data_IF_445777034776
#
_entry.id   IF_445777034776
#
_cell.length_a   1.000
_cell.length_b   1.000
_cell.length_c   1.000
_cell.angle_alpha   90.00
_cell.angle_beta   90.00
_cell.angle_gamma   90.00
#
_symmetry.space_group_name_H-M   'P 1'
#
loop_
_entity.id
_entity.type
_entity.pdbx_description
1 polymer ?
#
# COMPACT_ATOMS: atom_id res chain seq x y z
N UNK A 1 28.74 -59.62 -51.12
CA UNK A 1 27.26 -58.87 -51.18
C UNK A 1 26.58 -59.54 -49.86
N UNK A 2 26.79 -58.67 -48.64
CA UNK A 2 25.77 -58.92 -47.85
C UNK A 2 24.76 -58.03 -47.49
N UNK A 3 23.59 -58.38 -47.60
CA UNK A 3 22.16 -57.18 -47.38
C UNK A 3 21.92 -57.70 -45.74
N UNK A 4 21.99 -56.83 -44.59
CA UNK A 4 21.29 -57.03 -43.77
C UNK A 4 20.57 -55.60 -43.60
N UNK A 5 19.18 -55.99 -43.22
CA UNK A 5 18.40 -54.63 -42.64
C UNK A 5 18.58 -54.22 -41.32
N UNK A 6 18.27 -52.64 -41.18
CA UNK A 6 18.40 -52.31 -39.99
C UNK A 6 17.03 -52.00 -39.58
N UNK A 7 17.09 -52.67 -38.37
CA UNK A 7 15.66 -52.78 -37.38
C UNK A 7 16.21 -51.42 -36.50
N UNK A 8 14.94 -50.78 -36.43
CA UNK A 8 14.43 -49.60 -35.15
C UNK A 8 15.54 -49.97 -34.26
N UNK A 9 16.17 -48.62 -33.67
CA UNK A 9 16.31 -48.23 -31.99
C UNK A 9 15.78 -46.57 -32.41
N UNK A 10 14.80 -46.20 -31.27
CA UNK A 10 14.60 -45.17 -31.21
C UNK A 10 14.98 -44.36 -29.91
N UNK A 11 15.97 -43.45 -29.92
CA UNK A 11 16.50 -43.43 -28.77
C UNK A 11 16.08 -41.62 -28.43
N UNK A 12 15.18 -41.86 -27.73
CA UNK A 12 14.63 -40.45 -27.14
C UNK A 12 15.78 -39.42 -26.13
N UNK A 13 16.41 -38.83 -26.56
CA UNK A 13 16.64 -37.69 -26.48
C UNK A 13 15.95 -36.25 -25.44
N UNK A 14 16.04 -36.37 -24.71
CA UNK A 14 15.14 -35.46 -23.75
C UNK A 14 16.03 -34.10 -23.93
N UNK A 15 15.94 -33.00 -24.82
CA UNK A 15 16.40 -32.07 -24.40
C UNK A 15 16.34 -31.17 -23.27
N UNK A 16 16.91 -30.75 -22.13
CA UNK A 16 16.32 -30.07 -21.28
C UNK A 16 16.59 -28.66 -21.69
N UNK A 17 15.87 -27.50 -22.35
CA UNK A 17 15.38 -26.09 -22.90
C UNK A 17 15.52 -26.08 -21.62
N UNK A 18 16.81 -25.11 -21.55
CA UNK A 18 16.47 -23.84 -20.32
C UNK A 18 16.18 -22.92 -20.76
N UNK A 19 15.22 -22.26 -20.39
CA UNK A 19 14.28 -21.40 -20.69
C UNK A 19 14.81 -20.49 -19.78
N UNK A 20 15.98 -19.51 -20.33
CA UNK A 20 16.69 -18.41 -19.89
C UNK A 20 15.40 -17.51 -19.87
N UNK A 21 14.44 -17.38 -18.56
CA UNK A 21 14.12 -16.15 -18.42
C UNK A 21 14.56 -14.96 -18.02
N UNK A 22 14.52 -14.04 -19.11
CA UNK A 22 14.95 -12.67 -18.91
C UNK A 22 15.07 -12.22 -18.18
N UNK A 23 15.53 -11.94 -17.00
CA UNK A 23 15.35 -11.19 -16.22
C UNK A 23 14.84 -9.67 -16.58
N UNK A 24 13.48 -9.36 -16.21
CA UNK A 24 12.72 -8.89 -16.27
C UNK A 24 13.65 -7.42 -15.68
N UNK A 25 14.87 -6.66 -15.59
CA UNK A 25 14.89 -5.21 -15.26
C UNK A 25 13.93 -4.65 -15.09
N UNK A 26 12.92 -4.10 -14.35
CA UNK A 26 12.36 -3.25 -14.40
C UNK A 26 12.90 -1.85 -15.11
N UNK A 27 12.11 -1.33 -15.95
CA UNK A 27 12.75 0.25 -16.30
C UNK A 27 12.99 0.90 -15.31
N UNK A 28 13.86 1.74 -14.84
CA UNK A 28 14.18 2.56 -13.99
C UNK A 28 13.17 4.23 -14.14
N UNK A 29 12.70 4.20 -15.67
CA UNK A 29 11.77 5.19 -15.42
C UNK A 29 12.89 6.48 -16.48
N UNK A 30 11.74 7.10 -16.97
CA UNK A 30 12.83 8.43 -17.18
C UNK A 30 12.58 9.46 -16.44
N UNK A 31 13.66 10.19 -16.17
CA UNK A 31 13.29 11.19 -15.20
C UNK A 31 13.24 12.64 -16.05
N UNK A 32 12.34 13.39 -15.63
CA UNK A 32 12.26 14.96 -15.90
C UNK A 32 12.13 15.84 -15.03
N UNK A 33 12.52 17.11 -15.92
CA UNK A 33 12.39 18.23 -14.63
C UNK A 33 13.07 19.33 -16.05
N UNK A 34 12.20 20.80 -15.39
CA UNK A 34 12.77 22.32 -16.42
C UNK A 34 11.55 22.37 -17.07
N UNK A 35 11.91 23.29 -18.01
CA UNK A 35 11.24 23.87 -19.36
C UNK A 35 11.05 22.40 -20.28
N UNK A 36 9.51 22.85 -20.80
CA UNK A 36 9.09 22.66 -22.16
C UNK A 36 9.03 23.38 -23.03
N UNK A 37 9.94 23.45 -23.81
CA UNK A 37 10.37 24.57 -24.70
C UNK A 37 9.43 24.47 -26.37
N UNK A 38 9.64 23.23 -26.44
CA UNK A 38 8.49 22.61 -27.80
C UNK A 38 7.80 21.51 -27.75
N UNK A 39 6.75 21.58 -28.54
CA UNK A 39 5.69 20.29 -28.65
C UNK A 39 6.57 19.47 -28.49
N UNK A 40 6.19 18.47 -27.38
CA UNK A 40 6.38 16.96 -26.45
C UNK A 40 5.68 16.26 -26.33
N UNK A 41 5.85 14.61 -26.80
CA UNK A 41 5.42 13.80 -26.60
C UNK A 41 6.26 12.66 -25.39
N UNK A 42 5.18 12.52 -24.63
CA UNK A 42 5.60 11.18 -23.70
C UNK A 42 4.88 9.74 -24.13
N UNK A 43 5.20 8.91 -24.14
CA UNK A 43 5.36 7.96 -24.53
C UNK A 43 5.16 6.69 -23.57
N UNK A 44 4.88 5.55 -23.83
CA UNK A 44 4.52 4.21 -23.13
C UNK A 44 5.91 3.75 -22.65
N UNK A 45 6.79 3.67 -24.02
CA UNK A 45 8.63 3.19 -23.75
C UNK A 45 9.22 4.27 -22.33
N UNK A 46 8.81 5.39 -22.32
CA UNK A 46 9.43 6.65 -21.61
C UNK A 46 9.31 5.83 -20.22
N UNK A 47 8.03 5.22 -20.01
CA UNK A 47 7.32 5.57 -18.65
C UNK A 47 7.85 4.67 -17.56
N UNK A 48 7.91 4.50 -16.09
CA UNK A 48 7.01 5.67 -15.77
C UNK A 48 8.44 7.09 -16.24
N UNK A 49 7.71 7.95 -16.10
CA UNK A 49 8.07 9.51 -15.72
C UNK A 49 8.13 9.88 -14.33
N UNK A 50 9.86 10.27 -13.48
CA UNK A 50 9.78 10.58 -12.48
C UNK A 50 10.00 11.86 -12.64
N UNK A 51 8.73 12.72 -11.95
CA UNK A 51 8.89 14.23 -12.19
C UNK A 51 9.75 14.83 -11.01
N UNK A 52 11.13 15.14 -10.99
CA UNK A 52 11.76 15.53 -9.26
C UNK A 52 11.41 17.04 -9.09
N UNK A 53 11.20 18.06 -9.97
CA UNK A 53 11.14 19.44 -9.55
C UNK A 53 9.78 19.58 -10.34
N UNK A 54 9.53 21.04 -10.69
CA UNK A 54 8.59 21.23 -11.62
C UNK A 54 8.92 21.63 -12.96
N UNK A 55 8.00 20.92 -13.76
CA UNK A 55 7.81 21.10 -14.93
C UNK A 55 7.33 22.67 -15.80
N UNK A 56 7.44 23.48 -16.44
CA UNK A 56 7.10 24.16 -16.71
C UNK A 56 6.55 24.13 -18.37
N UNK A 57 5.52 24.11 -18.67
CA UNK A 57 4.84 23.87 -20.06
C UNK A 57 4.64 25.18 -20.57
N UNK A 58 5.65 25.96 -21.60
CA UNK A 58 5.83 27.16 -22.22
C UNK A 58 4.41 27.52 -23.02
N UNK A 59 4.41 29.07 -23.06
CA UNK A 59 3.76 29.56 -23.78
C UNK A 59 3.23 28.85 -25.00
N UNK A 60 1.95 28.36 -25.72
CA UNK A 60 2.06 27.98 -27.30
C UNK A 60 2.68 26.65 -27.47
N UNK A 61 2.88 26.15 -26.41
CA UNK A 61 4.00 24.71 -26.36
C UNK A 61 2.51 23.32 -25.82
N UNK A 62 2.95 22.40 -26.42
CA UNK A 62 2.11 21.43 -25.88
C UNK A 62 2.83 20.05 -25.55
N UNK A 63 2.74 19.89 -24.38
CA UNK A 63 2.72 18.61 -23.84
C UNK A 63 1.81 17.48 -23.91
N UNK A 64 2.22 16.47 -24.43
CA UNK A 64 0.97 15.24 -24.74
C UNK A 64 1.23 13.80 -23.88
N UNK A 65 0.80 13.50 -23.24
CA UNK A 65 0.64 12.62 -22.46
C UNK A 65 0.01 10.97 -22.78
N UNK A 66 0.81 10.00 -23.77
CA UNK A 66 -0.27 8.90 -24.44
C UNK A 66 -0.60 8.11 -23.68
N UNK A 67 -1.44 7.03 -24.13
CA UNK A 67 -2.26 6.05 -22.98
C UNK A 67 -0.90 5.29 -22.67
N UNK A 68 -1.49 4.63 -21.57
CA UNK A 68 -0.69 4.00 -21.09
C UNK A 68 0.53 4.49 -20.71
N UNK A 69 0.53 6.05 -20.24
CA UNK A 69 1.77 6.42 -19.51
C UNK A 69 1.72 6.51 -17.98
N UNK A 70 2.91 5.88 -17.37
CA UNK A 70 2.93 6.36 -15.82
C UNK A 70 3.29 7.32 -15.32
N UNK A 71 2.88 8.37 -14.89
CA UNK A 71 4.14 9.60 -14.19
C UNK A 71 3.59 9.80 -12.86
N UNK A 72 4.46 9.87 -12.11
CA UNK A 72 5.45 9.51 -10.45
C UNK A 72 5.28 11.39 -10.31
N UNK A 73 4.74 11.49 -8.93
CA UNK A 73 4.94 12.41 -8.30
C UNK A 73 5.60 13.69 -8.96
N UNK A 74 4.67 14.69 -9.04
CA UNK A 74 5.92 15.73 -9.62
C UNK A 74 4.46 17.22 -9.61
N UNK A 75 5.19 18.22 -10.24
CA UNK A 75 4.18 19.59 -10.61
C UNK A 75 4.29 20.19 -11.54
N UNK A 76 3.60 20.39 -12.10
CA UNK A 76 3.23 21.13 -13.81
C UNK A 76 2.45 22.49 -13.61
N UNK A 77 3.96 23.29 -13.91
CA UNK A 77 3.16 24.64 -14.18
C UNK A 77 2.59 24.70 -15.70
N UNK A 78 1.75 24.88 -16.35
CA UNK A 78 0.86 24.83 -17.50
C UNK A 78 0.72 26.75 -17.99
N UNK A 79 1.74 26.78 -18.95
CA UNK A 79 1.30 28.03 -19.60
C UNK A 79 0.69 27.96 -20.89
N UNK A 80 1.09 26.90 -21.27
CA UNK A 80 0.68 26.31 -23.12
C UNK A 80 -0.07 25.04 -22.75
N UNK A 81 -0.48 24.14 -23.50
CA UNK A 81 -0.95 23.19 -23.76
C UNK A 81 -0.27 22.15 -22.71
N UNK A 82 -1.66 20.86 -21.68
CA UNK A 82 -1.45 19.71 -21.38
C UNK A 82 -2.52 19.12 -21.32
N UNK A 83 -1.78 18.00 -22.28
CA UNK A 83 -2.81 16.90 -23.00
C UNK A 83 -2.99 15.27 -22.60
N UNK A 84 -3.61 14.78 -21.76
CA UNK A 84 -3.35 13.72 -20.94
C UNK A 84 -4.23 12.55 -21.52
N UNK A 85 -4.07 11.59 -21.92
CA UNK A 85 -5.11 10.77 -22.81
C UNK A 85 -4.85 9.43 -22.14
N UNK A 86 -5.45 8.51 -21.37
CA UNK A 86 -5.45 7.39 -20.67
C UNK A 86 -4.30 7.08 -19.99
N UNK A 87 -3.67 8.00 -19.19
CA UNK A 87 -2.47 7.81 -18.02
C UNK A 87 -3.14 7.89 -16.88
N UNK A 88 -1.88 7.39 -16.20
CA UNK A 88 -2.13 7.60 -14.66
C UNK A 88 -1.18 8.36 -14.24
N UNK A 89 -1.18 9.03 -12.89
CA UNK A 89 -1.03 9.93 -12.12
C UNK A 89 -0.90 10.22 -10.93
N UNK A 90 -0.28 11.23 -10.02
CA UNK A 90 -0.18 11.93 -9.26
C UNK A 90 0.57 12.62 -8.95
N UNK A 91 -0.02 14.08 -9.50
CA UNK A 91 0.80 15.46 -9.65
C UNK A 91 -0.02 16.39 -8.75
N UNK A 92 0.79 17.77 -8.78
CA UNK A 92 0.38 19.03 -8.77
C UNK A 92 0.04 19.78 -10.29
N UNK A 93 -1.04 20.08 -10.98
CA UNK A 93 -0.84 20.51 -11.81
C UNK A 93 -1.81 21.92 -11.82
N UNK A 94 -1.06 22.82 -12.17
CA UNK A 94 -1.53 24.54 -12.17
C UNK A 94 -1.36 24.91 -13.16
N UNK A 95 -2.51 25.47 -14.29
CA UNK A 95 -2.61 26.75 -15.23
C UNK A 95 -2.44 27.83 -14.74
N UNK A 96 -1.45 28.50 -15.53
CA UNK A 96 -0.82 29.71 -15.58
C UNK A 96 -0.80 30.43 -16.39
N UNK A 97 -1.67 31.64 -15.92
CA UNK A 97 -2.21 32.77 -16.92
C UNK A 97 -1.11 34.17 -16.79
N UNK A 98 -0.68 34.82 -17.70
CA UNK A 98 0.53 35.57 -17.56
C UNK A 98 0.11 36.82 -18.53
N UNK A 99 -0.30 37.74 -18.12
CA UNK A 99 -0.64 38.85 -19.13
C UNK A 99 0.12 39.61 -20.14
N UNK A 100 0.98 39.40 -19.68
CA UNK A 100 2.81 40.27 -20.35
C UNK A 100 3.01 39.11 -21.84
N UNK A 101 2.50 37.54 -21.53
CA UNK A 101 2.98 36.74 -22.26
C UNK A 101 1.82 36.13 -23.04
N UNK A 102 0.77 36.98 -23.29
CA UNK A 102 -0.43 36.82 -23.85
C UNK A 102 -1.01 34.82 -23.89
N UNK A 103 -0.73 34.33 -22.86
CA UNK A 103 -0.82 33.07 -22.82
C UNK A 103 -2.88 32.63 -22.96
N UNK A 104 -3.16 31.30 -23.41
CA UNK A 104 -4.38 30.98 -22.63
C UNK A 104 -4.07 29.57 -22.26
N UNK A 105 -3.63 29.39 -20.74
CA UNK A 105 -3.35 27.83 -21.10
C UNK A 105 -4.10 26.66 -20.34
N UNK A 106 -4.27 25.52 -21.02
CA UNK A 106 -5.43 24.55 -21.26
C UNK A 106 -4.59 23.36 -21.00
N UNK A 107 -5.52 22.53 -20.12
CA UNK A 107 -5.47 21.45 -19.40
C UNK A 107 -7.12 20.52 -19.97
N UNK A 108 -6.47 19.46 -20.23
CA UNK A 108 -7.31 18.33 -20.96
C UNK A 108 -7.20 17.16 -20.22
N UNK A 109 -7.79 16.58 -19.42
CA UNK A 109 -7.53 14.79 -18.74
C UNK A 109 -8.58 14.59 -19.23
N UNK A 110 -8.29 13.30 -19.88
CA UNK A 110 -9.15 12.29 -20.58
C UNK A 110 -9.28 11.08 -20.38
N UNK A 111 -10.07 10.07 -20.28
CA UNK A 111 -9.83 8.78 -19.95
C UNK A 111 -8.74 8.14 -18.89
N UNK A 112 -8.48 9.25 -17.83
CA UNK A 112 -7.32 9.00 -16.83
C UNK A 112 -7.39 8.79 -15.68
N UNK A 113 -6.75 8.55 -14.79
CA UNK A 113 -6.40 7.68 -13.92
C UNK A 113 -5.76 9.19 -12.78
N UNK A 114 -6.05 9.81 -11.83
CA UNK A 114 -5.53 10.82 -10.94
C UNK A 114 -5.63 10.25 -9.67
N UNK A 115 -3.97 10.37 -8.98
CA UNK A 115 -4.42 9.59 -7.57
C UNK A 115 -3.19 10.48 -6.83
N UNK A 116 -4.11 11.32 -5.81
CA UNK A 116 -3.32 12.65 -5.25
C UNK A 116 -3.10 13.40 -6.01
N UNK A 117 -2.38 14.55 -5.61
CA UNK A 117 -2.13 15.93 -6.27
C UNK A 117 -3.61 16.81 -5.84
N UNK A 118 -3.04 17.70 -6.68
CA UNK A 118 -4.23 19.37 -7.10
C UNK A 118 -4.32 19.68 -8.69
N UNK A 119 -5.56 20.20 -8.89
CA UNK A 119 -5.40 20.78 -10.39
C UNK A 119 -6.27 22.21 -10.11
N UNK A 120 -5.48 23.18 -10.25
CA UNK A 120 -6.34 24.42 -10.00
C UNK A 120 -5.62 25.01 -11.92
N UNK A 121 -7.04 25.87 -11.94
CA UNK A 121 -7.24 26.47 -13.17
C UNK A 121 -8.40 27.56 -12.79
N UNK A 122 -7.84 28.41 -11.91
CA UNK A 122 -8.98 30.01 -11.67
C UNK A 122 -9.13 30.91 -12.80
N UNK A 123 -8.05 31.09 -13.40
CA UNK A 123 -8.31 32.58 -14.05
C UNK A 123 -9.14 32.30 -15.44
N UNK A 124 -9.58 33.57 -15.43
CA UNK A 124 -10.99 33.49 -17.02
C UNK A 124 -10.19 32.99 -18.43
N UNK A 125 -8.82 33.28 -18.20
CA UNK A 125 -8.22 32.84 -19.82
C UNK A 125 -7.68 30.98 -20.03
N UNK A 126 -8.03 30.37 -18.44
CA UNK A 126 -7.52 29.06 -18.53
C UNK A 126 -9.07 28.02 -18.24
N UNK A 127 -8.50 27.37 -19.58
CA UNK A 127 -9.26 25.93 -19.81
C UNK A 127 -8.91 25.06 -19.17
N UNK A 128 -10.02 24.40 -18.45
CA UNK A 128 -9.98 23.02 -17.77
C UNK A 128 -10.79 21.92 -18.29
N UNK A 129 -10.85 21.38 -19.20
CA UNK A 129 -11.62 19.49 -19.57
C UNK A 129 -10.98 18.41 -19.10
N UNK A 130 -11.94 18.15 -18.45
CA UNK A 130 -12.05 16.51 -17.76
C UNK A 130 -13.53 15.98 -18.47
N UNK A 131 -12.68 14.69 -18.45
CA UNK A 131 -13.59 13.36 -19.51
C UNK A 131 -13.02 12.30 -18.92
N UNK A 132 -14.12 11.38 -18.92
CA UNK A 132 -13.76 10.02 -19.00
C UNK A 132 -12.82 9.70 -18.26
N UNK A 133 -12.83 10.19 -16.84
CA UNK A 133 -11.61 9.89 -16.09
C UNK A 133 -12.16 9.93 -14.44
N UNK A 134 -10.96 9.58 -13.72
CA UNK A 134 -10.95 9.08 -12.51
C UNK A 134 -10.25 10.07 -11.34
N UNK A 135 -10.80 10.89 -10.59
CA UNK A 135 -10.01 10.88 -9.68
C UNK A 135 -9.79 11.04 -8.53
N UNK A 136 -9.41 10.23 -7.85
CA UNK A 136 -9.07 9.82 -6.54
C UNK A 136 -8.16 10.16 -5.28
N UNK A 137 -8.55 11.00 -4.00
CA UNK A 137 -7.94 11.26 -3.09
C UNK A 137 -6.80 12.51 -3.84
N UNK A 138 -7.21 13.41 -4.28
CA UNK A 138 -6.30 14.59 -4.62
C UNK A 138 -6.91 15.76 -3.63
N UNK A 139 -6.23 16.92 -3.59
CA UNK A 139 -6.17 17.57 -2.10
C UNK A 139 -7.14 18.50 -2.76
N UNK A 140 -7.37 19.02 -4.10
CA UNK A 140 -8.46 19.47 -4.59
C UNK A 140 -8.44 19.62 -6.31
N UNK A 141 -9.90 20.51 -6.82
CA UNK A 141 -9.57 20.74 -7.97
C UNK A 141 -10.72 21.89 -7.83
N UNK A 142 -9.34 23.00 -8.07
CA UNK A 142 -10.05 24.38 -8.10
C UNK A 142 -10.00 25.18 -9.08
N UNK A 143 -11.10 25.31 -10.13
CA UNK A 143 -10.69 25.41 -11.40
C UNK A 143 -12.07 26.20 -11.88
N UNK A 144 -12.03 27.26 -12.84
CA UNK A 144 -12.85 27.52 -14.32
C UNK A 144 -12.71 26.23 -14.73
N UNK A 145 -13.86 25.84 -15.72
CA UNK A 145 -13.58 24.71 -16.75
C UNK A 145 -14.67 25.07 -17.77
N UNK A 146 -14.38 24.37 -18.51
CA UNK A 146 -15.47 24.23 -20.18
C UNK A 146 -15.99 23.34 -19.91
N UNK A 147 -15.62 21.95 -20.05
CA UNK A 147 -16.45 20.73 -19.55
C UNK A 147 -15.75 20.04 -18.38
N UNK A 148 -16.84 19.65 -17.80
CA UNK A 148 -16.42 17.91 -16.96
C UNK A 148 -17.89 17.11 -16.80
N UNK A 149 -17.73 15.93 -17.84
CA UNK A 149 -17.97 15.05 -18.30
C UNK A 149 -18.18 13.45 -18.13
N UNK A 150 -18.26 12.83 -17.34
CA UNK A 150 -18.71 11.03 -17.24
C UNK A 150 -17.17 11.08 -16.36
N UNK A 151 -16.91 11.50 -15.56
CA UNK A 151 -16.00 11.39 -14.61
C UNK A 151 -16.53 10.76 -13.28
N UNK A 152 -15.25 10.33 -12.66
CA UNK A 152 -15.52 9.91 -11.28
C UNK A 152 -14.74 10.71 -9.91
N UNK A 153 -15.14 11.44 -9.27
CA UNK A 153 -14.41 12.23 -8.17
C UNK A 153 -14.64 11.49 -7.12
N UNK A 154 -13.36 10.66 -6.17
CA UNK A 154 -13.36 9.84 -4.74
C UNK A 154 -12.79 11.00 -3.88
N UNK A 155 -13.30 11.23 -2.88
CA UNK A 155 -12.46 11.76 -1.62
C UNK A 155 -11.54 13.16 -2.39
N UNK A 156 -11.78 13.88 -3.43
CA UNK A 156 -11.85 14.61 -4.15
C UNK A 156 -12.40 15.79 -4.17
N UNK A 157 -12.34 16.71 -3.38
CA UNK A 157 -13.02 18.37 -2.96
C UNK A 157 -12.53 18.97 -4.10
N UNK A 158 -14.07 19.22 -5.11
CA UNK A 158 -13.75 20.01 -6.10
C UNK A 158 -14.96 21.69 -5.75
N UNK A 159 -14.27 22.37 -6.76
CA UNK A 159 -14.47 23.79 -6.35
C UNK A 159 -14.66 24.01 -8.02
N UNK A 160 -15.57 24.58 -9.10
CA UNK A 160 -15.42 24.51 -10.26
C UNK A 160 -16.40 25.81 -10.18
N UNK A 161 -16.07 26.69 -11.46
CA UNK A 161 -17.04 27.56 -11.79
C UNK A 161 -17.25 27.59 -13.70
N UNK A 162 -17.95 27.98 -13.99
CA UNK A 162 -18.03 28.13 -15.45
C UNK A 162 -18.28 27.16 -16.13
N UNK A 163 -18.40 25.99 -15.63
CA UNK A 163 -18.70 24.62 -16.27
C UNK A 163 -19.94 24.39 -16.73
N UNK A 164 -19.90 22.92 -17.73
CA UNK A 164 -21.06 22.41 -17.74
C UNK A 164 -20.41 21.23 -16.66
N UNK A 165 -21.18 20.78 -16.11
CA UNK A 165 -21.03 19.31 -15.63
C UNK A 165 -22.11 18.18 -15.57
N UNK A 166 -21.68 17.22 -16.77
CA UNK A 166 -22.89 16.33 -16.58
C UNK A 166 -21.99 14.79 -16.55
N UNK A 167 -23.27 14.23 -15.99
CA UNK A 167 -23.15 12.82 -16.29
C UNK A 167 -21.50 12.36 -15.67
N UNK A 168 -21.53 12.89 -13.92
CA UNK A 168 -20.17 12.73 -13.16
C UNK A 168 -20.50 11.84 -12.34
N UNK A 169 -19.76 10.91 -11.49
CA UNK A 169 -20.17 10.28 -9.85
C UNK A 169 -19.08 11.42 -9.14
N UNK A 170 -19.97 12.07 -8.16
CA UNK A 170 -19.23 12.51 -6.85
C UNK A 170 -18.82 11.92 -5.21
N UNK A 171 -18.26 10.99 -5.07
CA UNK A 171 -17.98 10.33 -4.47
C UNK A 171 -17.27 11.07 -3.12
N UNK A 172 -17.70 11.97 -2.43
CA UNK A 172 -16.73 13.23 -1.80
C UNK A 172 -17.94 13.74 -1.05
N UNK A 173 -16.78 14.34 0.03
CA UNK A 173 -17.47 15.06 1.30
C UNK A 173 -17.94 16.23 1.66
N UNK A 174 -16.86 16.82 0.30
CA UNK A 174 -17.59 18.31 0.21
C UNK A 174 -17.70 18.27 -2.04
N UNK A 175 -18.09 19.35 -2.62
CA UNK A 175 -18.15 19.63 -3.69
C UNK A 175 -18.99 20.69 -3.98
N UNK A 176 -18.28 22.22 -4.24
CA UNK A 176 -18.47 23.38 -4.93
C UNK A 176 -19.00 23.46 -6.26
N UNK A 177 -19.97 24.05 -6.80
CA UNK A 177 -20.08 24.36 -8.21
C UNK A 177 -20.73 25.54 -7.93
N UNK A 178 -20.09 26.65 -8.70
CA UNK A 178 -20.50 28.04 -8.58
C UNK A 178 -20.84 28.38 -9.96
N UNK A 179 -21.62 29.34 -10.73
CA UNK A 179 -21.75 29.68 -12.23
C UNK A 179 -21.76 28.69 -12.83
N UNK A 180 -22.18 27.51 -13.08
CA UNK A 180 -22.36 26.42 -13.74
C UNK A 180 -23.03 26.48 -15.21
N UNK A 181 -22.74 26.66 -16.24
CA UNK A 181 -23.78 26.38 -17.29
C UNK A 181 -25.11 25.75 -17.58
N UNK A 182 -24.72 24.30 -16.74
CA UNK A 182 -25.36 23.72 -16.53
C UNK A 182 -25.03 22.12 -15.74
N UNK A 183 -26.06 21.74 -14.50
CA UNK A 183 -25.42 20.59 -13.45
C UNK A 183 -26.63 19.45 -13.73
N UNK A 184 -26.18 18.08 -14.43
CA UNK A 184 -27.07 17.86 -14.72
C UNK A 184 -26.52 16.49 -15.07
N UNK A 185 -27.44 15.21 -14.47
CA UNK A 185 -27.12 13.71 -14.84
C UNK A 185 -26.26 13.24 -13.72
N UNK A 186 -26.09 13.88 -13.18
CA UNK A 186 -24.36 13.52 -11.90
C UNK A 186 -25.08 12.94 -11.02
N UNK A 187 -24.46 12.15 -10.27
CA UNK A 187 -24.21 11.56 -8.93
C UNK A 187 -23.93 11.97 -7.97
N UNK A 188 -24.38 12.97 -6.61
CA UNK A 188 -24.01 12.89 -6.08
C UNK A 188 -24.11 12.35 -4.88
N UNK A 189 -23.07 11.79 -4.24
CA UNK A 189 -22.57 10.85 -3.09
C UNK A 189 -21.93 10.89 -1.90
N UNK A 190 -22.52 10.52 -0.68
CA UNK A 190 -21.52 10.76 0.37
C UNK A 190 -20.75 9.86 1.02
N UNK A 191 -19.15 10.40 1.16
CA UNK A 191 -18.37 9.36 1.71
C UNK A 191 -18.61 9.19 3.27
N UNK A 192 -18.99 9.76 3.53
CA UNK A 192 -19.69 10.16 5.27
C UNK A 192 -20.64 10.97 5.64
N UNK A 193 -21.31 10.44 6.91
CA UNK A 193 -22.50 11.36 7.48
C UNK A 193 -22.93 13.06 7.45
N UNK A 194 -22.06 13.40 6.23
CA UNK A 194 -22.12 14.51 6.16
C UNK A 194 -23.34 14.98 5.09
N UNK A 195 -24.10 16.81 5.63
CA UNK A 195 -25.34 16.90 5.48
C UNK A 195 -25.20 18.04 3.94
N UNK A 196 -24.05 18.38 3.72
CA UNK A 196 -24.16 18.79 2.46
C UNK A 196 -22.82 18.62 1.28
N UNK A 197 -23.27 18.50 0.34
CA UNK A 197 -22.12 17.89 -1.08
C UNK A 197 -21.98 19.21 -2.21
N UNK A 198 -23.29 19.40 -2.10
CA UNK A 198 -23.42 20.78 -3.33
C UNK A 198 -23.67 22.22 -2.79
N UNK A 199 -22.29 23.24 -2.84
CA UNK A 199 -22.74 24.34 -2.63
C UNK A 199 -22.94 24.97 -4.27
N UNK A 200 -24.32 25.44 -4.55
CA UNK A 200 -24.60 26.50 -5.51
C UNK A 200 -25.86 27.68 -5.56
N UNK A 201 -25.10 28.46 -5.91
CA UNK A 201 -26.62 29.70 -6.19
C UNK A 201 -27.48 29.71 -6.60
N UNK A 202 -28.45 30.51 -7.41
CA UNK A 202 -29.14 30.49 -8.53
C UNK A 202 -28.55 29.63 -9.20
N UNK A 203 -28.56 27.96 -9.43
CA UNK A 203 -28.25 27.00 -10.38
C UNK A 203 -29.38 26.04 -10.45
N UNK A 204 -29.62 25.58 -11.65
CA UNK A 204 -30.13 24.35 -12.33
C UNK A 204 -29.60 23.51 -11.62
N UNK A 205 -30.01 22.77 -10.86
CA UNK A 205 -28.97 21.07 -10.41
C UNK A 205 -30.33 20.31 -10.76
N UNK A 206 -31.44 20.35 -11.59
CA UNK A 206 -32.30 19.41 -11.53
C UNK A 206 -31.83 18.61 -12.59
N UNK A 207 -32.43 17.24 -12.32
CA UNK A 207 -32.05 15.68 -12.94
C UNK A 207 -30.61 15.01 -12.61
N UNK A 208 -30.13 15.60 -10.91
CA UNK A 208 -29.04 14.37 -10.66
C UNK A 208 -29.96 14.22 -9.90
N UNK A 209 -28.67 12.78 -9.47
CA UNK A 209 -29.19 11.80 -8.78
C UNK A 209 -28.11 12.05 -7.45
N UNK A 210 -28.91 12.12 -6.39
CA UNK A 210 -28.35 11.96 -4.41
C UNK A 210 -28.00 11.35 -3.59
N UNK A 211 -28.16 9.82 -4.01
CA UNK A 211 -27.87 8.63 -3.28
C UNK A 211 -29.11 8.48 -2.45
N UNK A 212 -30.25 9.04 -2.49
CA UNK A 212 -31.69 9.11 -1.90
C UNK A 212 -32.36 9.71 -2.98
N UNK A 213 -34.14 9.20 -2.39
CA UNK A 213 -35.20 9.30 -3.12
C UNK A 213 -36.01 9.95 -1.91
N UNK A 214 -35.50 10.73 -0.62
CA UNK A 214 -36.00 10.83 0.39
C UNK A 214 -35.46 13.16 -0.15
N UNK A 215 -36.68 13.38 -0.82
CA UNK A 215 -36.62 14.90 -0.75
C UNK A 215 -35.97 15.82 0.75
N UNK A 216 -36.83 15.58 1.29
CA UNK A 216 -35.85 16.27 3.02
C UNK A 216 -33.86 15.90 3.44
N UNK A 217 -33.75 14.86 2.85
CA UNK A 217 -32.15 14.55 2.97
C UNK A 217 -31.76 15.38 1.47
N UNK A 218 -32.14 15.30 0.43
CA UNK A 218 -31.96 15.82 -0.53
C UNK A 218 -31.04 17.46 -0.19
N UNK A 219 -32.56 17.66 0.04
CA UNK A 219 -32.46 19.25 0.20
C UNK A 219 -31.59 19.22 1.56
N UNK A 220 -31.37 19.01 2.48
CA UNK A 220 -29.72 18.78 3.53
C UNK A 220 -28.55 18.87 1.91
N UNK A 221 -28.74 18.33 1.37
CA UNK A 221 -27.64 18.06 0.56
C UNK A 221 -26.99 18.67 -0.61
N UNK A 222 -28.04 19.49 -0.86
CA UNK A 222 -27.64 20.97 -1.80
C UNK A 222 -27.91 22.30 -0.83
N UNK A 223 -28.42 22.08 0.25
CA UNK A 223 -28.77 23.29 1.30
C UNK A 223 -27.68 24.12 1.99
N UNK A 224 -27.22 25.08 1.90
CA UNK A 224 -25.93 25.79 3.27
C UNK A 224 -26.75 25.91 3.94
N UNK A 225 -27.57 24.77 5.51
CA UNK A 225 -27.79 24.91 6.73
C UNK A 225 -28.48 26.75 6.95
N UNK A 226 -29.62 25.93 7.40
CA UNK A 226 -30.93 26.91 8.21
C UNK A 226 -30.77 28.39 7.86
N UNK A 227 -30.51 29.12 6.39
CA UNK A 227 -31.14 30.27 6.24
C UNK A 227 -32.18 30.37 5.71
N UNK A 228 -33.31 30.05 6.05
CA UNK A 228 -34.82 30.68 5.68
C UNK A 228 -34.72 31.75 5.07
N UNK A 229 -34.00 32.74 4.77
CA UNK A 229 -33.68 34.07 4.37
C UNK A 229 -32.89 34.29 3.32
N UNK A 230 -32.33 33.01 2.75
CA UNK A 230 -31.16 33.23 1.56
C UNK A 230 -32.05 32.59 0.02
N UNK A 231 -32.65 34.19 -0.65
CA UNK A 231 -33.45 33.87 -2.12
C UNK A 231 -33.03 32.70 -2.76
N UNK A 232 -31.68 32.45 -2.87
CA UNK A 232 -30.84 31.58 -4.22
C UNK A 232 -30.89 30.14 -3.85
N UNK A 233 -31.95 28.99 -3.35
CA UNK A 233 -31.65 28.31 -3.15
C UNK A 233 -31.66 27.12 -4.67
N UNK A 234 -30.72 26.57 -4.80
CA UNK A 234 -30.53 25.67 -6.05
C UNK A 234 -31.92 24.91 -6.47
N UNK A 235 -31.95 24.95 -7.81
CA UNK A 235 -33.73 24.01 -7.94
C UNK A 235 -33.02 22.35 -8.66
N UNK A 236 -33.23 21.72 -7.57
CA UNK A 236 -32.85 20.74 -7.56
C UNK A 236 -34.04 19.15 -8.14
N UNK A 237 -35.10 20.37 -8.66
CA UNK A 237 -36.30 19.29 -9.35
C UNK A 237 -36.98 19.46 -10.28
N UNK A 238 -36.55 18.33 -11.32
CA UNK A 238 -37.21 17.31 -10.91
C UNK A 238 -35.56 16.06 -10.31
N UNK A 239 -35.61 15.32 -9.51
CA UNK A 239 -34.34 14.85 -9.73
C UNK A 239 -34.56 13.08 -9.95
N UNK A 240 -33.35 12.39 -9.99
CA UNK A 240 -33.22 11.42 -10.29
C UNK A 240 -33.05 10.22 -9.52
N UNK A 241 -34.25 9.05 -9.63
CA UNK A 241 -34.32 8.05 -8.65
C UNK A 241 -33.50 6.99 -8.68
N UNK A 242 -32.59 7.08 -9.66
CA UNK A 242 -31.49 6.05 -9.99
C UNK A 242 -30.24 6.80 -10.88
N UNK A 243 -28.94 6.65 -10.43
CA UNK A 243 -28.12 7.20 -11.81
C UNK A 243 -28.42 6.60 -12.50
N UNK A 244 -27.91 8.23 -13.83
CA UNK A 244 -28.43 8.32 -15.26
C UNK A 244 -27.16 7.22 -15.90
N UNK A 245 -27.66 6.76 -17.10
CA UNK A 245 -27.24 5.47 -17.26
C UNK A 245 -25.30 6.04 -18.19
N UNK A 246 -25.65 7.05 -18.70
CA UNK A 246 -24.67 7.57 -19.25
C UNK A 246 -23.39 7.95 -17.38
N UNK A 247 -23.59 7.70 -16.79
CA UNK A 247 -22.89 8.08 -15.49
C UNK A 247 -21.87 7.23 -15.63
N UNK A 248 -20.57 7.09 -15.23
CA UNK A 248 -19.64 6.12 -14.62
C UNK A 248 -19.94 5.12 -14.14
N UNK A 249 -19.48 4.21 -13.65
CA UNK A 249 -19.14 3.02 -12.49
C UNK A 249 -18.51 3.30 -11.91
N UNK A 250 -18.49 3.01 -10.96
CA UNK A 250 -17.69 2.99 -9.46
C UNK A 250 -17.02 1.90 -9.49
N UNK A 251 -15.80 2.05 -10.39
CA UNK A 251 -14.61 1.17 -10.32
C UNK A 251 -13.82 1.41 -9.61
N UNK A 252 -12.90 0.36 -8.37
CA UNK A 252 -11.85 0.85 -7.79
C UNK A 252 -10.69 0.08 -8.30
N UNK A 253 -10.76 -1.18 -9.13
CA UNK A 253 -9.68 -1.90 -9.32
C UNK A 253 -8.63 -1.58 -10.09
N UNK A 254 -8.65 -0.06 -10.51
CA UNK A 254 -7.41 0.61 -11.05
C UNK A 254 -6.72 1.49 -9.83
N UNK A 255 -7.45 1.39 -8.54
CA UNK A 255 -6.63 1.73 -7.55
C UNK A 255 -5.52 0.50 -6.57
N UNK A 256 -5.94 -1.16 -7.04
CA UNK A 256 -4.66 -1.92 -7.01
C UNK A 256 -3.27 -1.84 -7.68
N UNK A 257 -2.49 -0.67 -7.24
CA UNK A 257 -1.41 -0.88 -8.26
C UNK A 257 -0.52 -1.68 -7.66
N UNK A 258 0.66 -2.07 -8.31
CA UNK A 258 1.56 -2.85 -7.48
C UNK A 258 2.77 -2.04 -7.11
N UNK A 259 2.74 -1.03 -7.47
CA UNK A 259 3.29 0.23 -6.70
C UNK A 259 2.54 -0.09 -5.46
N UNK A 260 3.54 -0.06 -4.14
CA UNK A 260 3.40 0.22 -2.66
C UNK A 260 2.69 1.91 -2.78
N UNK A 261 1.46 1.65 -2.02
CA UNK A 261 1.01 3.27 -2.16
C UNK A 261 1.18 3.93 -0.54
N UNK A 262 2.02 3.28 0.08
CA UNK A 262 2.51 3.85 1.76
C UNK A 262 3.52 3.08 1.97
N UNK A 263 5.07 3.89 2.89
CA UNK A 263 5.99 3.79 2.99
C UNK A 263 6.07 2.48 4.28
N UNK A 264 7.19 1.90 3.91
CA UNK A 264 6.99 0.43 5.16
C UNK A 264 7.00 1.48 6.80
N UNK A 265 6.08 0.17 7.89
CA UNK A 265 6.29 0.53 9.18
C UNK A 265 7.74 0.44 9.40
N UNK A 266 7.83 0.81 10.52
CA UNK A 266 8.88 0.72 11.67
C UNK A 266 8.48 -0.47 12.76
N UNK A 267 9.26 -2.11 12.88
CA UNK A 267 8.60 -2.70 13.98
C UNK A 267 10.13 -2.55 14.95
N UNK A 268 9.79 -2.90 16.15
CA UNK A 268 10.34 -2.98 17.23
C UNK A 268 11.23 -4.42 17.47
N UNK A 269 12.42 -4.91 17.47
CA UNK A 269 12.98 -6.26 17.56
C UNK A 269 11.95 -7.23 18.73
N UNK A 270 11.42 -8.21 18.10
CA UNK A 270 10.32 -9.25 18.44
C UNK A 270 11.15 -10.93 18.63
N UNK A 271 10.93 -11.24 20.27
CA UNK A 271 11.15 -12.02 20.69
C UNK A 271 10.04 -13.49 20.86
N UNK A 272 10.60 -14.54 21.22
CA UNK A 272 9.39 -15.78 21.65
C UNK A 272 9.03 -15.76 22.48
N UNK A 273 9.15 -14.69 23.31
CA UNK A 273 8.43 -14.47 24.70
C UNK A 273 7.07 -13.33 24.14
N UNK A 274 7.05 -12.23 23.29
CA UNK A 274 6.45 -11.34 22.96
C UNK A 274 5.19 -12.00 22.28
N UNK A 275 3.60 -11.11 23.29
CA UNK A 275 2.40 -11.67 22.64
C UNK A 275 2.03 -9.58 21.57
N UNK A 276 2.70 -8.87 21.85
CA UNK A 276 2.40 -7.86 21.26
C UNK A 276 3.50 -7.08 20.15
N UNK A 277 3.10 -7.27 18.99
CA UNK A 277 4.53 -6.16 18.14
C UNK A 277 4.24 -4.50 18.16
N UNK A 278 5.44 -4.08 18.44
CA UNK A 278 5.52 -2.69 18.89
C UNK A 278 6.30 -1.80 17.77
N UNK A 279 5.80 -0.82 17.22
CA UNK A 279 6.67 0.22 16.36
C UNK A 279 5.97 1.31 16.27
N UNK A 280 6.43 2.16 14.91
CA UNK A 280 6.06 3.39 14.54
C UNK A 280 5.85 3.25 12.92
N UNK A 281 4.46 4.32 12.58
CA UNK A 281 4.55 4.47 11.19
C UNK A 281 4.68 5.82 11.11
N UNK A 282 5.18 5.98 10.24
CA UNK A 282 5.50 7.65 9.81
C UNK A 282 4.90 8.11 8.00
N UNK A 283 4.43 9.17 8.13
CA UNK A 283 4.01 9.95 6.72
C UNK A 283 2.54 9.32 6.19
N UNK A 284 1.34 8.97 6.99
CA UNK A 284 0.31 8.99 6.72
C UNK A 284 -0.09 10.03 6.25
N UNK A 285 -0.76 9.79 4.91
CA UNK A 285 -1.53 10.97 4.12
C UNK A 285 -2.81 10.72 4.87
N UNK A 286 -3.27 12.18 5.97
CA UNK A 286 -4.67 12.71 6.44
C UNK A 286 -5.73 11.96 6.91
N UNK A 287 -6.22 11.75 8.12
CA UNK A 287 -7.66 11.11 8.33
C UNK A 287 -7.92 10.33 8.38
N UNK A 288 -7.49 9.36 7.72
CA UNK A 288 -7.96 7.89 7.02
C UNK A 288 -7.40 6.74 8.00
N UNK A 289 -8.10 5.65 8.30
CA UNK A 289 -7.40 5.02 9.39
C UNK A 289 -7.10 3.56 8.08
N UNK A 290 -5.98 3.36 8.42
CA UNK A 290 -5.01 2.16 7.65
C UNK A 290 -5.29 0.64 8.51
N UNK A 291 -5.36 -0.13 8.15
CA UNK A 291 -5.47 -1.41 8.96
C UNK A 291 -3.65 -2.08 8.69
N UNK A 292 -3.02 -2.13 9.83
CA UNK A 292 -1.40 -2.91 9.58
C UNK A 292 -1.98 -4.10 10.27
N UNK A 293 -1.18 -5.16 9.83
CA UNK A 293 -1.11 -6.58 9.77
C UNK A 293 0.29 -7.35 9.89
N UNK A 294 0.19 -8.48 10.79
CA UNK A 294 1.14 -8.82 10.98
C UNK A 294 0.93 -10.01 10.44
N UNK A 295 2.15 -11.16 9.81
CA UNK A 295 2.00 -12.33 9.13
C UNK A 295 2.80 -13.06 9.33
N UNK A 296 2.72 -14.30 9.58
CA UNK A 296 3.24 -15.34 9.22
C UNK A 296 3.54 -16.46 8.12
N UNK A 297 4.29 -16.72 7.08
CA UNK A 297 3.83 -16.60 5.83
C UNK A 297 2.26 -16.40 5.47
N UNK A 298 1.18 -17.15 5.15
CA UNK A 298 -0.36 -16.20 4.33
C UNK A 298 -1.24 -15.87 5.40
N UNK A 299 -0.40 -16.55 6.66
CA UNK A 299 -1.52 -16.11 8.06
C UNK A 299 -1.58 -15.05 8.21
N UNK A 300 -2.57 -14.25 8.44
CA UNK A 300 -2.75 -13.36 9.67
C UNK A 300 -2.58 -13.75 11.12
N UNK A 301 -1.53 -13.03 12.03
CA UNK A 301 -1.36 -13.03 13.19
C UNK A 301 -2.02 -12.14 14.21
N UNK A 302 -2.06 -11.46 13.46
CA UNK A 302 -2.81 -10.02 14.37
C UNK A 302 -2.99 -8.74 13.31
N UNK A 303 -3.59 -7.84 13.94
CA UNK A 303 -4.04 -6.72 13.19
C UNK A 303 -4.65 -5.88 13.55
N UNK A 304 -3.93 -4.32 13.36
CA UNK A 304 -4.68 -2.99 13.96
C UNK A 304 -4.77 -1.96 13.35
N UNK A 305 -5.65 -1.23 13.68
CA UNK A 305 -6.16 -0.18 12.77
C UNK A 305 -5.49 1.00 13.18
N UNK A 306 -4.66 2.05 12.49
CA UNK A 306 -4.07 3.04 12.93
C UNK A 306 -4.62 4.01 12.74
N UNK A 307 -4.52 5.23 13.01
CA UNK A 307 -5.20 6.72 12.63
C UNK A 307 -3.86 7.84 12.52
N UNK A 308 -3.79 8.11 12.23
CA UNK A 308 -1.93 9.00 11.83
C UNK A 308 -0.74 8.83 11.94
N UNK A 309 0.20 9.39 11.61
CA UNK A 309 1.95 8.87 12.21
C UNK A 309 1.79 8.70 13.77
N UNK A 310 1.36 7.36 14.16
CA UNK A 310 1.20 6.74 15.01
C UNK A 310 2.29 5.80 15.63
N UNK A 311 2.63 4.90 16.75
CA UNK A 311 2.85 4.21 17.89
C UNK A 311 1.83 3.12 17.41
N UNK A 312 2.08 1.66 17.05
CA UNK A 312 1.29 0.81 17.01
C UNK A 312 1.48 -0.45 18.03
N UNK A 313 0.46 -1.13 18.14
CA UNK A 313 0.56 -1.94 19.46
C UNK A 313 -0.74 -3.10 18.56
N UNK A 314 0.02 -4.06 17.88
CA UNK A 314 -0.34 -4.94 17.15
C UNK A 314 -0.48 -6.78 18.44
N UNK A 315 -1.59 -6.90 18.87
CA UNK A 315 -1.59 -8.21 20.01
C UNK A 315 -1.64 -9.66 18.60
N UNK A 316 -0.77 -10.31 18.98
CA UNK A 316 -0.12 -11.36 18.37
C UNK A 316 -0.34 -12.24 19.57
N UNK A 317 -0.42 -13.82 18.90
CA UNK A 317 0.04 -14.91 19.87
C UNK A 317 1.24 -15.37 19.73
N UNK A 318 2.29 -15.90 20.55
CA UNK A 318 3.60 -15.72 20.38
C UNK A 318 4.25 -16.59 19.27
N UNK A 319 5.05 -16.42 19.06
CA UNK A 319 5.46 -17.17 17.63
C UNK A 319 6.92 -17.95 18.08
N UNK A 320 7.18 -19.12 17.61
CA UNK A 320 8.30 -19.54 17.52
C UNK A 320 9.44 -18.61 17.18
N UNK A 321 10.62 -19.34 17.81
CA UNK A 321 12.28 -18.75 17.81
C UNK A 321 12.33 -18.89 16.00
N UNK A 322 13.39 -17.88 15.49
CA UNK A 322 13.82 -18.04 13.56
C UNK A 322 12.18 -17.70 13.07
N UNK A 323 10.61 -17.70 13.32
CA UNK A 323 9.60 -16.83 12.66
C UNK A 323 9.75 -16.25 12.03
N UNK A 324 9.49 -15.79 10.45
CA UNK A 324 9.34 -14.43 10.30
C UNK A 324 8.04 -14.11 9.94
N UNK A 325 8.22 -12.73 10.70
CA UNK A 325 6.84 -12.28 10.54
C UNK A 325 6.97 -10.94 9.06
N UNK A 326 6.24 -10.77 9.37
CA UNK A 326 5.95 -9.95 7.72
C UNK A 326 4.63 -8.80 8.14
N UNK A 327 5.47 -7.14 8.56
CA UNK A 327 4.24 -6.40 8.79
C UNK A 327 3.88 -5.14 7.76
N UNK A 328 2.76 -4.90 7.02
CA UNK A 328 2.13 -4.33 6.03
C UNK A 328 1.06 -3.29 6.75
N UNK A 329 0.95 -2.00 5.92
CA UNK A 329 -0.25 -1.74 6.49
C UNK A 329 -1.23 -1.83 4.65
N UNK A 330 -2.67 -1.62 4.90
CA UNK A 330 -3.68 -1.75 3.59
C UNK A 330 -4.92 -0.94 4.21
N UNK A 331 -5.21 0.15 3.00
CA UNK A 331 -6.51 1.19 3.66
C UNK A 331 -7.69 0.50 3.01
N UNK A 332 -8.81 1.26 3.42
CA UNK A 332 -10.18 0.76 2.71
C UNK A 332 -10.18 0.38 1.60
N UNK A 333 -9.49 0.91 0.38
CA UNK A 333 -9.49 0.03 -0.89
C UNK A 333 -8.51 -0.85 -1.24
N UNK A 334 -7.63 -1.15 -0.53
CA UNK A 334 -7.30 -2.48 -0.68
C UNK A 334 -5.75 -2.39 -0.84
N UNK A 335 -5.54 -0.94 -1.10
CA UNK A 335 -4.03 -0.55 -1.64
C UNK A 335 -3.18 -1.04 -0.18
N UNK A 336 -2.18 -2.32 -0.29
CA UNK A 336 -0.95 -2.59 0.35
C UNK A 336 0.13 -1.23 0.33
N UNK A 337 0.87 -1.12 1.47
CA UNK A 337 1.92 -0.65 1.88
C UNK A 337 2.86 -1.00 0.80
N UNK A 338 4.42 -0.73 1.66
CA UNK A 338 5.68 -1.67 1.44
C UNK A 338 5.77 -2.37 2.99
N UNK A 339 6.08 -3.62 3.01
CA UNK A 339 6.77 -4.54 3.84
C UNK A 339 7.67 -4.24 4.61
N UNK A 340 7.39 -4.55 6.27
CA UNK A 340 8.93 -4.60 6.75
C UNK A 340 9.04 -6.38 7.02
N UNK A 341 9.99 -6.98 7.35
CA UNK A 341 10.08 -8.75 7.79
C UNK A 341 11.20 -8.58 8.78
N UNK A 342 10.55 -9.15 9.74
CA UNK A 342 11.52 -9.41 10.87
C UNK A 342 11.63 -10.71 11.64
N UNK A 343 12.97 -11.47 11.92
CA UNK A 343 12.76 -12.56 12.82
C UNK A 343 12.35 -12.28 14.59
N UNK A 344 11.90 -13.64 14.64
CA UNK A 344 11.87 -13.88 16.05
C UNK A 344 12.85 -14.27 16.45
N UNK A 345 13.42 -13.87 17.46
CA UNK A 345 14.38 -13.73 18.23
C UNK A 345 14.14 -15.29 19.75
N UNK A 346 15.25 -15.69 19.75
CA UNK A 346 15.11 -16.87 20.86
C UNK A 346 15.84 -15.99 21.80
N UNK A 347 14.87 -16.31 22.93
CA UNK A 347 15.42 -15.60 24.29
C UNK A 347 14.45 -16.84 25.20
N UNK A 348 14.59 -17.92 25.28
CA UNK A 348 13.78 -18.69 25.62
C UNK A 348 14.82 -19.58 26.25
N UNK A 349 15.90 -20.20 27.47
CA UNK A 349 16.68 -21.16 27.04
C UNK A 349 16.04 -22.34 27.57
N UNK A 350 16.91 -23.66 27.49
CA UNK A 350 15.90 -24.76 27.11
C UNK A 350 15.30 -25.38 28.58
N UNK A 351 14.55 -26.15 28.83
CA UNK A 351 14.31 -26.63 30.07
C UNK A 351 15.70 -27.64 30.87
N UNK A 352 15.48 -27.38 32.25
CA UNK A 352 16.72 -28.34 32.89
C UNK A 352 16.94 -29.59 32.60
N UNK A 353 18.03 -30.26 31.88
CA UNK A 353 17.94 -31.97 31.66
C UNK A 353 17.94 -32.83 32.97
N UNK A 354 16.82 -34.08 32.71
CA UNK A 354 16.88 -34.99 33.85
C UNK A 354 18.20 -35.90 33.67
N UNK A 355 18.76 -36.36 34.69
CA UNK A 355 20.18 -37.19 34.73
C UNK A 355 19.78 -38.01 34.86
N UNK A 356 20.38 -39.61 34.67
CA UNK A 356 20.37 -40.47 34.90
C UNK A 356 20.91 -41.06 36.45
N UNK A 357 21.02 -42.12 37.05
CA UNK A 357 22.09 -42.29 38.33
C UNK A 357 23.69 -42.35 37.98
N UNK A 358 24.46 -41.64 38.23
CA UNK A 358 25.67 -41.89 38.02
C UNK A 358 26.38 -42.69 39.02
N UNK A 359 27.12 -44.00 38.91
CA UNK A 359 27.82 -44.76 39.56
C UNK A 359 29.14 -44.29 39.23
N UNK A 360 30.24 -45.15 39.81
CA UNK A 360 32.01 -45.12 39.95
C UNK A 360 31.99 -45.91 39.06
N UNK A 361 31.30 -47.19 38.09
CA UNK A 361 31.32 -47.87 36.89
C UNK A 361 30.89 -46.89 35.90
N UNK A 362 29.86 -46.29 35.90
CA UNK A 362 29.59 -45.46 34.86
C UNK A 362 30.43 -44.77 33.95
N UNK A 363 30.43 -45.19 32.92
CA UNK A 363 31.40 -44.23 31.66
C UNK A 363 30.72 -43.48 30.63
N UNK A 364 29.77 -42.89 30.85
CA UNK A 364 28.73 -41.84 30.41
C UNK A 364 27.65 -41.49 31.35
N UNK A 365 26.97 -40.05 31.15
CA UNK A 365 25.78 -39.51 31.54
C UNK A 365 24.79 -39.57 30.66
N UNK A 366 24.12 -40.07 31.08
CA UNK A 366 22.86 -40.51 29.97
C UNK A 366 21.30 -39.39 30.96
N UNK A 367 20.57 -39.08 30.31
CA UNK A 367 19.72 -38.45 30.58
C UNK A 367 18.43 -38.03 29.46
N UNK A 368 17.37 -37.17 29.91
CA UNK A 368 16.52 -36.52 28.77
C UNK A 368 16.69 -34.86 28.89
N UNK A 369 16.69 -34.18 27.72
CA UNK A 369 16.58 -32.75 27.46
C UNK A 369 16.05 -32.21 26.41
N UNK A 370 15.57 -31.23 26.50
CA UNK A 370 15.18 -30.78 24.77
C UNK A 370 15.70 -31.26 23.62
N UNK A 371 15.51 -31.46 22.70
CA UNK A 371 15.81 -31.90 21.59
C UNK A 371 16.49 -31.29 20.62
N UNK A 372 18.01 -31.54 19.87
CA UNK A 372 18.77 -30.77 19.25
C UNK A 372 19.66 -29.53 19.81
N UNK A 373 19.55 -29.36 21.22
CA UNK A 373 20.48 -28.83 22.36
C UNK A 373 21.89 -29.63 22.54
N UNK A 374 22.37 -29.02 22.94
CA UNK A 374 24.10 -30.05 23.22
C UNK A 374 23.96 -30.01 25.37
N UNK A 375 24.27 -31.02 25.43
CA UNK A 375 24.21 -31.24 26.86
C UNK A 375 25.69 -30.89 27.08
N UNK A 376 26.16 -30.53 28.18
CA UNK A 376 27.24 -29.84 28.89
C UNK A 376 27.58 -30.58 30.48
N UNK A 377 28.49 -31.49 29.97
CA UNK A 377 29.09 -32.12 31.85
C UNK A 377 30.33 -31.33 32.09
N UNK A 378 30.21 -30.90 33.66
CA UNK A 378 31.59 -30.49 34.09
C UNK A 378 31.38 -30.82 35.32
N UNK A 379 33.08 -31.00 35.99
CA UNK A 379 33.42 -31.00 37.30
C UNK A 379 33.94 -30.21 38.18
N UNK A 380 33.83 -29.38 38.62
CA UNK A 380 33.71 -27.91 38.84
C UNK A 380 33.22 -27.11 37.64
N UNK A 381 35.14 -26.93 37.24
CA UNK A 381 35.02 -25.84 36.44
C UNK A 381 35.80 -26.64 34.93
N UNK A 382 35.77 -28.33 35.38
CA UNK A 382 36.28 -28.73 34.06
C UNK A 382 35.29 -29.54 33.28
N UNK A 383 35.43 -28.67 32.29
CA UNK A 383 34.60 -30.03 30.95
C UNK A 383 34.63 -31.07 31.05
N UNK A 384 34.19 -32.18 31.48
CA UNK A 384 33.92 -33.90 31.01
C UNK A 384 33.67 -34.16 30.02
N UNK A 385 33.03 -33.18 29.33
CA UNK A 385 32.13 -33.84 27.96
C UNK A 385 30.87 -32.96 27.31
N UNK A 386 30.35 -33.11 26.21
CA UNK A 386 29.06 -32.75 25.64
C UNK A 386 28.95 -33.96 24.77
N UNK A 387 27.61 -33.72 24.56
CA UNK A 387 26.66 -34.65 23.29
C UNK A 387 25.46 -33.51 22.79
N UNK A 388 24.79 -33.92 21.81
CA UNK A 388 24.00 -33.42 21.41
C UNK A 388 22.43 -34.24 22.08
N UNK A 389 21.32 -33.28 22.39
CA UNK A 389 20.03 -34.24 22.57
C UNK A 389 19.60 -34.56 21.37
N UNK A 390 19.44 -36.02 20.95
CA UNK A 390 18.29 -36.68 20.41
C UNK A 390 17.23 -36.17 20.24
N UNK A 391 16.26 -36.09 18.79
CA UNK A 391 15.19 -36.25 18.40
C UNK A 391 13.99 -36.63 19.38
N UNK A 392 14.87 -37.58 19.86
CA UNK A 392 13.54 -37.93 20.86
C UNK A 392 13.88 -38.03 22.50
N UNK A 393 14.62 -36.72 22.32
CA UNK A 393 15.26 -36.10 23.94
C UNK A 393 15.94 -36.74 24.97
N UNK A 394 16.98 -37.92 24.24
CA UNK A 394 17.96 -38.59 24.95
C UNK A 394 19.15 -38.00 24.54
N UNK A 395 19.98 -37.93 25.69
CA UNK A 395 21.05 -37.59 25.55
C UNK A 395 22.42 -38.89 26.18
N UNK A 396 23.66 -39.03 26.09
CA UNK A 396 24.80 -40.01 25.60
C UNK A 396 25.66 -39.43 26.24
N UNK A 397 26.63 -38.40 26.85
CA UNK A 397 27.82 -37.74 27.20
C UNK A 397 28.86 -38.80 27.77
N UNK A 398 29.86 -39.49 26.89
CA UNK A 398 30.75 -40.31 27.23
C UNK A 398 31.96 -39.30 28.17
N UNK A 399 32.04 -39.98 29.42
CA UNK A 399 33.11 -39.86 30.18
C UNK A 399 34.09 -40.34 30.74
N UNK A 400 34.93 -40.28 31.29
CA UNK A 400 36.02 -41.24 32.43
C UNK A 400 35.13 -41.00 33.58
N UNK A 401 35.41 -42.71 34.17
CA UNK A 401 34.64 -43.17 35.39
C UNK A 401 35.07 -42.05 36.64
N UNK A 402 34.14 -41.83 37.66
CA UNK A 402 34.42 -40.84 38.31
C UNK A 402 34.43 -41.35 39.92
N UNK A 403 35.11 -40.33 40.63
CA UNK A 403 35.27 -40.97 42.24
C UNK A 403 34.18 -40.68 42.57
N UNK A 404 33.80 -41.52 44.22
CA UNK A 404 32.17 -41.75 44.40
C UNK A 404 32.24 -40.41 45.09
N UNK A 405 31.27 -40.05 45.58
CA UNK A 405 31.03 -38.67 46.24
C UNK A 405 30.78 -37.64 45.20
N UNK A 406 31.84 -37.57 43.84
CA UNK A 406 31.93 -36.43 43.05
C UNK A 406 30.61 -35.56 42.73
N UNK A 407 30.64 -34.30 42.42
CA UNK A 407 29.58 -33.96 42.28
C UNK A 407 29.83 -33.10 40.54
N UNK A 408 28.57 -33.76 39.68
CA UNK A 408 28.90 -33.57 38.57
C UNK A 408 27.19 -32.05 38.46
N UNK A 409 27.78 -31.21 37.62
CA UNK A 409 26.94 -30.32 37.16
C UNK A 409 26.94 -30.37 35.38
N UNK A 410 25.10 -30.65 34.96
CA UNK A 410 24.65 -30.61 33.53
C UNK A 410 24.06 -30.07 33.51
N UNK A 411 24.56 -29.49 32.13
CA UNK A 411 22.90 -28.39 31.88
C UNK A 411 23.11 -28.62 30.45
N UNK A 412 21.62 -27.71 29.60
CA UNK A 412 21.76 -28.02 28.08
C UNK A 412 22.40 -26.95 27.40
N UNK A 413 22.09 -26.22 26.44
CA UNK A 413 22.49 -25.03 25.88
C UNK A 413 22.10 -25.69 24.20
N UNK A 414 21.27 -24.35 23.67
CA UNK A 414 20.49 -24.38 22.61
C UNK A 414 21.16 -23.98 21.32
N UNK A 415 20.79 -23.48 20.27
CA UNK A 415 21.55 -22.30 19.36
C UNK A 415 21.55 -21.31 19.42
N UNK A 416 20.74 -20.49 19.97
CA UNK A 416 21.21 -19.23 20.46
C UNK A 416 21.71 -18.93 21.70
N UNK A 417 22.75 -19.58 22.03
CA UNK A 417 23.81 -20.13 23.18
C UNK A 417 23.00 -19.75 24.10
N UNK A 418 21.81 -19.81 24.75
CA UNK A 418 20.94 -19.96 25.97
C UNK A 418 21.33 -20.67 26.76
N UNK A 419 21.38 -21.35 28.28
CA UNK A 419 21.58 -22.06 28.91
C UNK A 419 20.82 -22.36 30.08
N UNK A 420 20.12 -23.84 29.90
CA UNK A 420 19.37 -24.26 30.95
C UNK A 420 19.97 -23.70 32.50
N UNK A 421 18.78 -24.02 33.44
CA UNK A 421 19.65 -24.20 34.83
C UNK A 421 20.17 -25.28 34.79
N UNK A 422 21.57 -25.64 35.94
CA UNK A 422 22.22 -26.63 35.60
C UNK A 422 21.41 -27.44 37.05
N UNK A 423 21.26 -28.51 36.38
CA UNK A 423 21.04 -30.12 37.31
C UNK A 423 22.37 -30.58 37.70
N UNK A 424 22.43 -30.77 39.03
CA UNK A 424 23.34 -31.54 40.06
C UNK A 424 23.10 -33.16 40.62
N UNK A 425 24.58 -33.89 39.80
CA UNK A 425 24.49 -34.93 40.36
C UNK A 425 25.85 -35.34 41.04
N UNK A 426 25.17 -35.92 42.49
CA UNK A 426 26.26 -36.84 42.92
C UNK A 426 26.31 -38.00 42.53
N UNK A 427 28.13 -38.99 42.19
CA UNK A 427 28.54 -39.89 41.84
C UNK A 427 28.45 -41.00 43.13
N UNK A 428 27.30 -42.13 42.80
CA UNK A 428 27.41 -42.64 44.18
C UNK A 428 28.01 -44.17 43.95
#
# INVERSE_FOLDING_TARGET
MKVKSKNFIVLMVFALMMFCIPNVNASAGTNVTGVIDKDTTWTKEGSPYNVYNIIEIAPNVKLTIEPGVVVKKGTFWVYGELDINSATLGSWIEAIHNPTLNNSPVIKIQNSNMIFGNIKAIDEHSRLILKDSNFFSLNGIEARAESIERNLFIETPTTISNAKVTNNIFYNQYTNIYEATSISKNSFLTTHNQKNILSCGSCDASNNYWGTNNEKEIEKLVNHGNSITNPFNPIFKPFLTKPDINTPKIDLSWLKSNEPAYSKPRVDPIDDNDTIIKGYMFGMPDTRPLTMYAMVGSKNIGQVTIKYSSNFEIKIPKQKADATITVYVMDEYGRKGESVTTKVKDVTPPATPTVNKVTTKSKAVTGKGEAGTTAYIYKGRSKLGQAKVDSKGNFKVTIKSQKKGTTLSVYLQDAAKLKSKTKTVKVS
#
